data_IF_997514747108
#
_entry.id   IF_997514747108
#
_cell.length_a   1.000
_cell.length_b   1.000
_cell.length_c   1.000
_cell.angle_alpha   90.00
_cell.angle_beta   90.00
_cell.angle_gamma   90.00
#
_symmetry.space_group_name_H-M   'P 1'
#
loop_
_entity.id
_entity.type
_entity.pdbx_description
1 polymer ?
#
# COMPACT_ATOMS: atom_id res chain seq x y z
N UNK A 1 -10.41 14.40 4.05
CA UNK A 1 -10.62 13.38 3.75
C UNK A 1 -11.63 12.79 2.69
N UNK A 2 -11.13 12.68 1.59
CA UNK A 2 -12.03 12.12 0.48
C UNK A 2 -13.50 11.17 0.91
N UNK A 3 -14.46 11.27 0.68
CA UNK A 3 -15.99 10.45 0.51
C UNK A 3 -15.52 9.31 0.50
N UNK A 4 -14.57 8.81 -0.85
CA UNK A 4 -13.96 7.18 -1.29
C UNK A 4 -12.87 6.45 -0.05
N UNK A 5 -12.27 7.75 -0.02
CA UNK A 5 -11.09 7.49 0.89
C UNK A 5 -11.96 6.94 2.00
N UNK A 6 -12.52 7.65 3.02
CA UNK A 6 -13.49 7.30 4.14
C UNK A 6 -14.63 6.20 3.96
N UNK A 7 -14.84 5.83 2.18
CA UNK A 7 -15.80 4.37 2.74
C UNK A 7 -14.49 3.62 2.17
N UNK A 8 -13.42 3.68 1.77
CA UNK A 8 -12.79 2.32 1.47
C UNK A 8 -12.02 2.01 3.31
N UNK A 9 -12.20 3.07 4.42
CA UNK A 9 -11.69 2.79 5.55
C UNK A 9 -10.42 2.77 5.67
N UNK A 10 -9.28 3.12 5.30
CA UNK A 10 -7.85 3.30 4.83
C UNK A 10 -7.58 3.43 6.86
N UNK A 11 -6.55 2.72 7.31
CA UNK A 11 -6.28 2.57 8.41
C UNK A 11 -5.19 4.16 8.76
N UNK A 12 -5.91 5.09 9.58
CA UNK A 12 -4.83 6.40 9.69
C UNK A 12 -3.68 6.11 10.89
N UNK A 13 -2.73 6.43 11.67
CA UNK A 13 -1.78 5.83 12.26
C UNK A 13 -0.78 6.87 12.35
N UNK A 14 0.18 6.68 13.54
CA UNK A 14 1.33 7.50 13.70
C UNK A 14 2.27 7.18 13.53
N UNK A 15 3.97 7.12 13.06
CA UNK A 15 5.41 6.22 13.07
C UNK A 15 6.18 7.25 13.07
N UNK A 16 6.77 7.48 14.53
CA UNK A 16 8.08 8.09 14.54
C UNK A 16 7.30 9.64 14.63
N UNK A 17 6.33 10.38 14.94
CA UNK A 17 6.22 11.50 14.50
C UNK A 17 5.29 12.14 13.15
N UNK A 18 5.43 11.07 12.44
CA UNK A 18 4.79 10.74 10.89
C UNK A 18 3.27 10.22 10.94
N UNK A 19 2.32 10.78 10.26
CA UNK A 19 1.46 10.29 9.96
C UNK A 19 1.04 9.74 8.69
N UNK A 20 0.41 8.73 9.36
CA UNK A 20 0.31 7.21 8.08
C UNK A 20 -1.15 7.07 7.52
N UNK A 21 -1.29 7.03 6.79
CA UNK A 21 -2.45 6.20 5.77
C UNK A 21 -2.07 4.75 5.22
N UNK A 22 -2.82 3.50 5.47
CA UNK A 22 -2.85 2.09 5.29
C UNK A 22 -3.45 1.96 4.55
N UNK A 23 -3.45 1.17 2.99
CA UNK A 23 -4.29 0.90 2.01
C UNK A 23 -3.96 -0.41 2.41
N UNK A 24 -5.08 -1.54 2.86
CA UNK A 24 -4.47 -2.88 2.63
C UNK A 24 -5.48 -3.27 1.48
N UNK A 25 -4.37 -4.21 0.95
CA UNK A 25 -4.72 -5.31 -0.54
C UNK A 25 -4.36 -6.51 -0.15
N UNK A 26 -5.61 -7.34 -0.71
CA UNK A 26 -5.73 -8.69 -0.16
C UNK A 26 -4.81 -9.50 -0.78
N UNK A 27 -5.23 -9.08 -2.40
CA UNK A 27 -4.05 -10.01 -3.23
C UNK A 27 -5.23 -11.87 -3.48
N UNK A 28 -6.63 -11.79 -3.56
CA UNK A 28 -7.22 -12.93 -3.62
C UNK A 28 -7.56 -13.04 -5.35
N UNK A 29 -6.97 -12.39 -5.94
CA UNK A 29 -7.91 -12.98 -7.33
C UNK A 29 -6.67 -14.15 -7.57
N UNK A 30 -7.34 -14.76 -9.05
CA UNK A 30 -6.65 -15.69 -9.71
C UNK A 30 -5.51 -14.96 -10.51
N UNK A 31 -5.38 -13.50 -10.23
CA UNK A 31 -4.46 -12.86 -11.17
C UNK A 31 -3.84 -11.96 -10.21
N UNK A 32 -2.56 -11.79 -9.50
CA UNK A 32 -2.24 -11.19 -8.88
C UNK A 32 -1.46 -9.58 -9.14
N UNK A 33 -1.38 -9.78 -11.03
CA UNK A 33 -1.12 -8.80 -12.04
C UNK A 33 -1.93 -7.51 -11.38
N UNK A 34 -3.37 -8.45 -12.49
CA UNK A 34 -4.51 -7.40 -12.26
C UNK A 34 -4.69 -7.17 -10.83
N UNK A 35 -4.63 -7.62 -9.88
CA UNK A 35 -4.73 -6.89 -8.55
C UNK A 35 -3.66 -6.04 -8.07
N UNK A 36 -2.50 -6.15 -8.88
CA UNK A 36 -1.62 -5.33 -8.75
C UNK A 36 -1.98 -3.55 -9.63
N UNK A 37 -2.27 -3.88 -11.00
CA UNK A 37 -2.98 -2.84 -11.74
C UNK A 37 -3.73 -2.06 -10.86
N UNK A 38 -4.72 -2.04 -10.10
CA UNK A 38 -6.11 -1.76 -9.50
C UNK A 38 -5.29 -1.17 -8.20
N UNK A 39 -4.56 -2.09 -7.69
CA UNK A 39 -4.23 -1.09 -6.62
C UNK A 39 -3.08 -0.20 -6.31
N UNK A 40 -2.25 -0.09 -7.63
CA UNK A 40 -0.89 0.56 -7.90
C UNK A 40 -2.10 2.03 -8.24
N UNK A 41 -3.22 2.33 -8.97
CA UNK A 41 -4.08 3.07 -9.15
C UNK A 41 -4.72 3.80 -8.47
N UNK A 42 -5.10 3.01 -7.80
CA UNK A 42 -5.72 3.80 -6.20
C UNK A 42 -5.11 4.31 -5.16
N UNK A 43 -3.25 3.39 -5.72
CA UNK A 43 -2.09 4.21 -4.57
C UNK A 43 -1.93 5.29 -5.28
N UNK A 44 -1.64 5.67 -6.35
CA UNK A 44 -1.35 7.12 -7.11
C UNK A 44 -2.28 8.06 -6.90
N UNK A 45 -3.83 7.42 -7.19
CA UNK A 45 -4.72 8.63 -6.78
C UNK A 45 -4.86 8.98 -5.68
N UNK A 46 -4.59 7.83 -4.77
CA UNK A 46 -5.01 8.34 -3.03
C UNK A 46 -3.26 9.30 -2.48
N UNK A 47 -2.45 8.59 -2.89
CA UNK A 47 -1.45 9.81 -3.01
C UNK A 47 -1.48 11.20 -3.28
N UNK A 48 -1.82 11.18 -4.39
CA UNK A 48 -1.75 12.80 -5.24
C UNK A 48 -2.58 13.48 -4.30
N UNK A 49 -3.92 13.00 -4.09
CA UNK A 49 -4.98 13.46 -3.57
C UNK A 49 -4.48 14.04 -2.04
N UNK A 50 -3.97 13.15 -1.36
CA UNK A 50 -3.50 13.34 0.24
C UNK A 50 -2.21 14.33 -0.16
N UNK A 51 -1.55 14.45 -1.13
CA UNK A 51 -0.19 15.02 -0.58
C UNK A 51 -1.24 16.50 -0.87
N UNK A 52 -2.17 16.72 -2.13
CA UNK A 52 -2.59 18.10 -2.34
C UNK A 52 -3.80 18.59 -1.16
N UNK A 53 -4.17 17.63 -0.24
CA UNK A 53 -5.07 18.26 1.04
C UNK A 53 -4.75 17.70 2.33
N UNK A 54 -4.08 16.96 2.66
CA UNK A 54 -3.48 16.65 3.92
C UNK A 54 -1.79 16.22 3.54
N UNK A 55 -0.70 17.10 3.71
CA UNK A 55 0.40 16.75 2.72
C UNK A 55 1.42 15.73 3.83
N UNK A 56 0.97 16.07 5.23
CA UNK A 56 1.53 15.34 6.08
C UNK A 56 1.20 14.01 6.84
N UNK A 57 0.46 13.40 5.58
CA UNK A 57 0.36 11.96 5.74
C UNK A 57 0.71 11.79 4.38
N UNK A 58 1.47 9.94 5.11
CA UNK A 58 2.00 9.18 3.94
C UNK A 58 1.34 8.04 3.70
N UNK A 59 1.21 7.66 2.37
CA UNK A 59 -0.04 6.48 2.22
C UNK A 59 1.44 5.58 1.68
N UNK A 60 0.84 3.92 2.88
CA UNK A 60 1.64 3.04 2.42
C UNK A 60 0.85 2.07 2.18
N UNK A 61 0.83 1.34 1.05
CA UNK A 61 0.27 -0.20 0.61
C UNK A 61 0.39 -1.56 1.42
N UNK A 62 -0.42 -2.00 2.38
CA UNK A 62 -0.39 -2.98 3.09
C UNK A 62 -0.76 -4.35 2.42
N UNK A 63 0.52 -5.09 2.22
CA UNK A 63 0.56 -6.67 1.73
C UNK A 63 0.54 -7.56 2.31
N UNK A 64 0.20 -8.79 2.29
CA UNK A 64 0.91 -10.01 2.86
C UNK A 64 2.18 -10.53 2.46
N UNK A 65 2.82 -10.92 3.26
CA UNK A 65 3.98 -11.85 3.13
C UNK A 65 4.11 -12.30 2.19
N UNK A 66 3.32 -13.71 2.20
CA UNK A 66 2.96 -14.33 0.87
C UNK A 66 3.32 -13.95 -0.59
N UNK A 67 2.15 -12.70 -1.04
CA UNK A 67 2.15 -11.68 -2.14
C UNK A 67 3.61 -11.45 -2.22
N UNK A 68 4.16 -11.01 -0.81
CA UNK A 68 5.09 -10.38 -1.47
C UNK A 68 6.44 -11.06 -1.67
N UNK A 69 6.53 -12.33 -1.10
CA UNK A 69 7.32 -13.30 -1.57
C UNK A 69 6.86 -13.81 -3.08
N UNK A 70 6.12 -13.98 -3.65
CA UNK A 70 5.70 -14.53 -4.42
C UNK A 70 5.56 -14.06 -5.76
N UNK A 71 5.17 -12.45 -5.71
CA UNK A 71 4.92 -11.80 -6.58
C UNK A 71 5.92 -10.43 -6.09
N UNK A 72 5.99 -9.77 -5.58
CA UNK A 72 6.42 -8.42 -4.90
C UNK A 72 8.00 -8.87 -5.12
N UNK A 73 8.73 -9.67 -4.98
CA UNK A 73 10.03 -10.06 -5.56
C UNK A 73 10.47 -10.37 -6.76
N UNK A 74 10.03 -10.39 -8.12
CA UNK A 74 9.58 -10.50 -9.40
C UNK A 74 10.31 -8.89 -9.79
N UNK A 75 12.06 -9.01 -10.70
CA UNK A 75 12.40 -7.92 -10.78
C UNK A 75 11.30 -7.10 -11.75
N UNK A 76 10.73 -7.13 -12.68
CA UNK A 76 9.64 -6.05 -12.76
C UNK A 76 8.75 -5.35 -12.16
N UNK A 77 8.06 -6.45 -11.16
CA UNK A 77 7.54 -6.28 -9.94
C UNK A 77 8.46 -4.92 -9.16
N UNK A 78 9.24 -5.15 -8.82
CA UNK A 78 10.30 -4.58 -7.98
C UNK A 78 10.59 -2.98 -8.93
N UNK A 79 11.12 -2.78 -10.22
CA UNK A 79 11.05 -2.08 -11.28
C UNK A 79 9.89 -0.88 -11.23
N UNK A 80 9.20 -1.40 -11.23
CA UNK A 80 7.71 -0.69 -11.11
C UNK A 80 7.28 -0.27 -9.79
N UNK A 81 7.21 -0.72 -9.21
CA UNK A 81 7.20 -0.24 -7.60
C UNK A 81 8.56 1.04 -7.24
N UNK A 82 9.25 0.67 -7.58
CA UNK A 82 10.67 1.82 -7.48
C UNK A 82 10.37 3.17 -7.72
N UNK A 83 9.82 2.83 -9.68
CA UNK A 83 9.43 3.81 -10.62
C UNK A 83 8.49 4.89 -10.01
N UNK A 84 7.36 3.98 -9.33
CA UNK A 84 6.41 4.64 -9.13
C UNK A 84 6.93 5.53 -7.30
N UNK A 85 7.62 4.63 -6.95
CA UNK A 85 8.47 5.17 -5.25
C UNK A 85 6.80 4.61 -4.30
N UNK A 86 6.26 3.45 -4.42
CA UNK A 86 5.20 2.54 -3.46
C UNK A 86 5.77 2.66 -2.49
N UNK A 87 5.46 3.01 -1.39
CA UNK A 87 6.05 2.32 0.46
C UNK A 87 5.13 1.34 0.85
N UNK A 88 5.48 -0.19 0.76
CA UNK A 88 5.15 -1.16 1.42
C UNK A 88 5.12 -1.43 2.40
N UNK A 89 4.08 -2.20 3.11
CA UNK A 89 3.79 -2.83 4.16
C UNK A 89 3.91 -3.99 4.22
N UNK A 90 4.65 -4.95 4.59
CA UNK A 90 4.69 -5.90 4.34
C UNK A 90 3.98 -6.75 6.05
N UNK A 91 2.90 -7.28 5.74
CA UNK A 91 1.90 -8.10 7.19
C UNK A 91 1.82 -9.66 6.83
N UNK A 92 2.17 -9.95 8.40
CA UNK A 92 2.03 -11.70 9.05
C UNK A 92 -0.04 -11.43 8.86
N UNK A 93 -1.24 -11.69 7.80
CA UNK A 93 -1.99 -11.90 8.43
C UNK A 93 -2.51 -12.47 9.41
N UNK A 94 -1.72 -13.66 9.88
CA UNK A 94 -2.45 -14.47 10.81
C UNK A 94 -1.85 -14.29 12.30
N UNK A 95 -1.21 -13.62 12.51
CA UNK A 95 -0.61 -12.82 13.54
C UNK A 95 -0.93 -11.08 13.60
N UNK A 96 -1.82 -10.77 12.58
CA UNK A 96 -1.70 -9.56 12.83
C UNK A 96 -0.64 -8.27 12.83
N UNK A 97 0.61 -8.58 12.60
CA UNK A 97 1.80 -8.35 12.96
C UNK A 97 2.16 -7.75 11.49
N UNK A 98 3.19 -6.48 11.77
CA UNK A 98 3.93 -5.69 10.68
C UNK A 98 5.20 -6.75 10.45
N UNK A 99 5.74 -7.05 9.54
CA UNK A 99 6.80 -8.02 9.47
C UNK A 99 8.10 -6.60 8.68
N UNK A 100 7.67 -6.05 7.60
CA UNK A 100 8.48 -5.18 7.34
C UNK A 100 7.75 -3.47 7.06
N UNK A 101 8.55 -2.77 7.17
CA UNK A 101 8.49 -1.10 6.80
C UNK A 101 9.41 -1.09 4.87
N UNK A 102 8.75 -0.94 3.89
CA UNK A 102 10.05 -0.54 2.39
C UNK A 102 9.54 0.73 2.22
N UNK A 103 10.54 1.52 2.13
CA UNK A 103 10.16 3.34 2.09
C UNK A 103 11.26 3.23 0.45
#
# INVERSE_FOLDING_TARGET
MFADLAAEKPLAAERNGRKIVVEIKSFLSPSPMRDFEIALGQYILYRNLISLTEPEYQIYLAIKDSIYENFFQRESIQDIVKINQLLLLVVEMEKEKILQWID
#
